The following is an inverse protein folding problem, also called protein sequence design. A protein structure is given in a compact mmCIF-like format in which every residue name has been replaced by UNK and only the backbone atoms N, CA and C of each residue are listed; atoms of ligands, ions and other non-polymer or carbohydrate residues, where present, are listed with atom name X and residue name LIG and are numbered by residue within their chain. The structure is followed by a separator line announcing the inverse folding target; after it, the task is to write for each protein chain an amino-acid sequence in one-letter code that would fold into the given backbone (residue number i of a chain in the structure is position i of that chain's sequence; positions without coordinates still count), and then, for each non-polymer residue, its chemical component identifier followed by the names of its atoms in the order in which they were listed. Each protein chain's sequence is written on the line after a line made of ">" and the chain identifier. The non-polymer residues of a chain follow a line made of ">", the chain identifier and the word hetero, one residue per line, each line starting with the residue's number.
data_IF_633513074849
#
_entry.id   IF_633513074849
#
_cell.length_a   1.000
_cell.length_b   1.000
_cell.length_c   1.000
_cell.angle_alpha   90.00
_cell.angle_beta   90.00
_cell.angle_gamma   90.00
#
_symmetry.space_group_name_H-M   'P 1'
#
loop_
_entity.id
_entity.type
_entity.pdbx_description
1 polymer ?
#
# COMPACT_ATOMS: atom_id res chain seq x y z
N UNK A 1 10.76 8.98 14.27
CA UNK A 1 9.72 7.90 13.60
C UNK A 1 10.43 8.03 12.06
N UNK A 2 10.76 7.17 11.54
CA UNK A 2 10.99 7.16 10.16
C UNK A 2 10.11 5.79 9.52
N UNK A 3 9.19 6.42 8.28
CA UNK A 3 8.39 5.62 7.59
C UNK A 3 9.25 5.36 6.20
N UNK A 4 9.11 4.18 5.73
CA UNK A 4 9.99 3.71 4.80
C UNK A 4 8.29 3.52 3.55
N UNK A 5 8.92 4.64 2.64
CA UNK A 5 7.80 4.74 1.58
C UNK A 5 6.55 5.52 1.89
N UNK A 6 6.59 6.52 2.76
CA UNK A 6 5.21 7.20 3.24
C UNK A 6 4.22 7.27 2.25
N UNK A 7 4.36 7.91 1.23
CA UNK A 7 3.84 7.68 -0.16
C UNK A 7 3.75 6.65 -1.22
N UNK A 8 2.90 5.87 -1.76
CA UNK A 8 2.83 4.88 -2.43
C UNK A 8 1.73 4.75 -3.21
N UNK A 9 1.71 4.39 -4.69
CA UNK A 9 1.10 4.02 -5.85
C UNK A 9 0.63 2.58 -6.39
N UNK A 10 -0.39 2.21 -6.01
CA UNK A 10 -0.78 0.73 -6.27
C UNK A 10 -1.39 0.30 -7.72
N UNK A 11 -0.95 -0.84 -8.65
CA UNK A 11 -1.37 -0.98 -9.81
C UNK A 11 -2.93 -1.15 -9.83
N UNK A 12 -3.93 -0.73 -10.66
CA UNK A 12 -5.27 -1.17 -10.52
C UNK A 12 -5.59 -2.42 -10.49
N UNK A 13 -6.69 -2.73 -9.41
CA UNK A 13 -7.25 -3.52 -8.78
C UNK A 13 -8.69 -4.09 -9.23
N UNK A 14 -8.99 -5.18 -9.48
CA UNK A 14 -10.72 -5.46 -9.77
C UNK A 14 -11.09 -4.79 -8.24
N UNK A 15 -12.46 -4.54 -8.65
CA UNK A 15 -13.22 -4.33 -8.07
C UNK A 15 -13.97 -5.58 -7.02
N UNK A 16 -14.09 -5.29 -5.65
CA UNK A 16 -13.95 -6.78 -4.72
C UNK A 16 -12.79 -7.13 -4.33
N UNK A 17 -11.24 -6.78 -4.61
CA UNK A 17 -10.25 -7.89 -4.49
C UNK A 17 -9.79 -6.67 -3.13
N UNK A 18 -9.03 -7.60 -2.02
CA UNK A 18 -8.91 -6.97 -0.98
C UNK A 18 -7.23 -6.88 -1.01
N UNK A 19 -6.50 -5.42 -1.49
CA UNK A 19 -5.43 -5.74 -0.77
C UNK A 19 -4.74 -5.01 0.69
N UNK A 20 -3.69 -6.05 0.62
CA UNK A 20 -2.86 -5.43 1.82
C UNK A 20 -1.10 -5.00 1.72
N UNK A 21 -1.51 -3.91 2.64
CA UNK A 21 -0.35 -3.10 2.64
C UNK A 21 0.82 -2.86 3.63
N UNK A 22 1.91 -3.62 3.83
CA UNK A 22 2.67 -3.30 5.27
C UNK A 22 3.47 -2.19 4.95
N UNK A 23 3.47 -1.05 6.07
CA UNK A 23 4.43 -0.17 6.03
C UNK A 23 5.44 -0.13 7.28
N UNK A 24 6.63 -0.02 6.83
CA UNK A 24 7.78 -0.31 7.77
C UNK A 24 7.83 1.11 8.10
N UNK A 25 8.09 0.91 9.91
CA UNK A 25 8.61 1.85 10.65
C UNK A 25 9.57 1.85 11.25
N UNK A 26 10.69 2.91 11.60
CA UNK A 26 12.13 2.60 11.76
C UNK A 26 12.06 3.53 12.99
N UNK A 27 12.32 3.26 14.08
CA UNK A 27 12.82 4.06 15.51
C UNK A 27 14.17 4.67 15.55
N UNK A 28 14.44 5.82 15.13
CA UNK A 28 15.50 6.55 14.66
C UNK A 28 15.99 7.08 16.23
N UNK A 29 15.00 7.00 16.86
CA UNK A 29 14.74 7.83 18.13
C UNK A 29 15.54 7.29 19.30
N UNK A 30 15.76 8.01 20.02
CA UNK A 30 16.84 7.50 21.32
C UNK A 30 15.98 6.41 22.61
N UNK A 31 14.16 6.96 22.03
CA UNK A 31 13.40 6.75 23.31
C UNK A 31 12.65 5.75 22.34
N UNK A 32 11.85 4.62 23.43
CA UNK A 32 11.15 4.12 22.89
C UNK A 32 9.75 4.75 21.97
N UNK A 33 9.84 3.83 20.88
CA UNK A 33 8.48 4.69 19.83
C UNK A 33 7.13 3.71 20.34
N UNK A 34 6.18 4.68 20.59
CA UNK A 34 4.86 4.04 20.88
C UNK A 34 4.07 4.28 20.56
N UNK A 35 3.18 3.69 19.33
CA UNK A 35 1.93 4.49 18.62
C UNK A 35 0.74 4.54 19.33
N UNK A 36 0.63 5.58 19.89
CA UNK A 36 -1.26 5.89 20.55
C UNK A 36 -2.31 5.39 19.56
N UNK A 37 -2.97 5.62 18.85
CA UNK A 37 -3.70 5.69 17.58
C UNK A 37 -2.81 5.51 16.15
N UNK A 38 -4.01 4.80 15.12
CA UNK A 38 -3.96 5.04 13.77
C UNK A 38 -5.45 4.78 12.91
N UNK A 39 -5.55 6.11 12.50
CA UNK A 39 -6.95 6.40 11.71
C UNK A 39 -6.64 6.57 10.14
N UNK A 40 -7.58 5.88 9.97
CA UNK A 40 -8.06 5.98 8.57
C UNK A 40 -8.21 6.81 7.69
N UNK A 41 -8.67 7.25 6.59
CA UNK A 41 -10.14 8.04 6.11
C UNK A 41 -11.38 7.87 5.52
N UNK A 42 -10.23 6.51 5.33
CA UNK A 42 -12.00 5.06 5.14
C UNK A 42 -12.12 4.41 6.16
N UNK A 43 -13.89 3.84 6.55
CA UNK A 43 -14.32 2.90 7.42
C UNK A 43 -14.03 1.76 6.13
N UNK A 44 -13.58 1.38 4.89
CA UNK A 44 -13.05 0.60 4.10
C UNK A 44 -11.58 -0.09 4.08
N UNK A 45 -11.23 0.39 4.80
CA UNK A 45 -9.43 0.50 5.41
C UNK A 45 -9.74 -0.14 6.90
N UNK A 46 -9.00 -1.47 7.02
CA UNK A 46 -8.81 -2.03 8.50
C UNK A 46 -6.99 -1.49 8.76
N UNK A 47 -7.11 -1.43 9.70
CA UNK A 47 -5.36 -0.84 10.31
C UNK A 47 -5.13 -1.87 11.53
N UNK A 48 -3.77 -2.80 11.38
CA UNK A 48 -3.45 -3.48 12.41
C UNK A 48 -1.87 -2.46 12.54
N UNK A 49 -1.65 -2.61 14.19
CA UNK A 49 -0.58 -1.84 14.66
C UNK A 49 0.03 -1.94 15.75
N UNK A 50 1.27 -2.36 16.37
CA UNK A 50 2.26 -2.73 17.13
C UNK A 50 1.54 -2.46 18.31
N UNK A 51 1.12 -2.74 19.69
CA UNK A 51 0.70 -2.31 20.60
C UNK A 51 1.32 -1.80 21.67
N UNK A 52 2.45 -2.76 21.25
CA UNK A 52 4.00 -2.65 22.30
C UNK A 52 5.11 -1.47 21.71
N UNK A 53 5.68 -0.74 22.27
CA UNK A 53 6.41 -0.21 22.39
C UNK A 53 8.11 -0.93 21.09
N UNK A 54 7.94 0.02 20.43
CA UNK A 54 8.95 -0.03 19.10
C UNK A 54 10.77 0.41 20.19
N UNK A 55 11.44 -0.50 20.21
CA UNK A 55 12.68 -0.15 21.20
C UNK A 55 13.77 0.49 19.79
N UNK A 56 15.08 1.10 20.56
CA UNK A 56 15.67 1.92 19.55
C UNK A 56 16.06 1.19 18.40
N UNK A 57 16.73 1.72 17.46
CA UNK A 57 16.88 1.41 16.08
C UNK A 57 16.38 -0.42 15.85
N UNK A 58 14.71 -0.43 15.99
CA UNK A 58 14.07 -1.63 15.47
C UNK A 58 12.76 -0.91 15.04
N UNK A 59 12.21 -2.25 14.24
CA UNK A 59 11.24 -1.54 13.16
C UNK A 59 10.00 -2.14 13.92
N UNK A 60 9.14 -1.58 13.45
CA UNK A 60 7.42 -1.95 13.54
C UNK A 60 6.36 -2.05 12.44
N UNK A 61 5.47 -2.52 12.47
CA UNK A 61 4.72 -2.67 11.32
C UNK A 61 3.72 -1.96 11.30
N UNK A 62 3.16 -1.58 10.39
CA UNK A 62 1.35 -1.12 9.93
C UNK A 62 1.25 -1.93 8.75
N UNK A 63 0.05 -2.83 9.29
CA UNK A 63 -0.47 -3.46 7.85
C UNK A 63 -1.94 -2.59 7.81
N UNK A 64 -2.50 -2.76 6.50
CA UNK A 64 -3.85 -2.03 6.44
C UNK A 64 -4.27 -2.74 5.24
N UNK A 65 -5.30 -2.92 5.42
CA UNK A 65 -6.16 -3.86 4.64
C UNK A 65 -7.47 -2.92 4.00
N UNK A 66 -7.54 -2.99 2.93
CA UNK A 66 -8.05 -2.17 2.09
C UNK A 66 -9.19 -3.30 0.79
N UNK A 67 -10.92 -3.32 1.52
CA UNK A 67 -11.38 -3.51 0.90
C UNK A 67 -12.17 -2.58 -0.80
N UNK A 68 -11.29 -3.31 -1.23
CA UNK A 68 -12.17 -2.40 -2.96
C UNK A 68 -13.61 -2.41 -3.48
N UNK A 69 -14.19 -3.31 -2.73
CA UNK A 69 -15.51 -3.74 -3.19
C UNK A 69 -16.76 -2.67 -3.17
N UNK A 70 -16.16 -1.14 -2.52
CA UNK A 70 -17.56 -0.18 -2.44
C UNK A 70 -16.71 1.20 -3.18
N UNK A 71 -15.44 0.76 -3.76
CA UNK A 71 -15.25 2.01 -4.80
C UNK A 71 -14.65 1.21 -6.19
N UNK A 72 -15.24 2.54 -6.69
CA UNK A 72 -14.69 2.60 -8.83
C UNK A 72 -14.04 3.78 -9.03
N UNK A 73 -12.71 3.32 -9.30
CA UNK A 73 -12.04 4.93 -10.20
C UNK A 73 -10.71 5.20 -9.56
N UNK A 74 -10.03 5.86 -9.52
CA UNK A 74 -8.79 6.44 -8.95
C UNK A 74 -9.70 7.31 -7.50
N UNK A 75 -8.62 6.16 -6.97
CA UNK A 75 -8.95 6.40 -4.91
C UNK A 75 -7.51 6.74 -4.23
N UNK A 76 -7.71 7.69 -3.00
CA UNK A 76 -6.35 8.22 -2.81
C UNK A 76 -7.02 8.39 -1.29
N UNK A 77 -6.02 7.46 -0.11
CA UNK A 77 -6.46 7.48 1.00
C UNK A 77 -5.51 7.95 1.69
N UNK A 78 -5.69 8.77 2.95
CA UNK A 78 -4.68 8.82 3.95
C UNK A 78 -4.65 7.92 5.84
N UNK A 79 -3.88 7.95 5.96
CA UNK A 79 -3.74 7.08 7.47
C UNK A 79 -3.07 7.91 8.24
N UNK A 80 -3.48 8.45 9.38
CA UNK A 80 -2.43 9.44 10.67
C UNK A 80 -2.23 8.95 11.28
N UNK A 81 -1.07 8.37 11.94
CA UNK A 81 -0.50 7.62 12.74
C UNK A 81 0.09 8.64 13.67
N UNK A 82 -0.67 8.63 15.10
CA UNK A 82 -0.27 9.07 16.22
C UNK A 82 0.39 8.49 17.01
N UNK A 83 1.92 9.21 17.43
CA UNK A 83 2.89 8.49 18.23
C UNK A 83 3.54 9.54 19.30
N UNK A 84 4.76 8.80 19.98
CA UNK A 84 5.44 9.80 21.11
C UNK A 84 6.69 10.33 20.25
N UNK A 85 6.05 11.07 19.67
CA UNK A 85 7.59 11.60 18.35
C UNK A 85 8.00 13.19 18.99
N UNK A 86 9.22 13.66 18.93
CA UNK A 86 9.39 14.85 19.10
C UNK A 86 9.24 16.04 18.20
N UNK A 87 9.15 15.98 16.93
CA UNK A 87 8.87 16.48 16.01
C UNK A 87 7.32 16.61 15.45
N UNK A 88 7.21 15.72 15.19
CA UNK A 88 5.48 15.95 14.71
C UNK A 88 4.76 14.35 15.22
N UNK A 89 4.00 14.72 16.29
CA UNK A 89 2.71 13.88 16.95
C UNK A 89 1.85 13.10 15.97
N UNK A 90 1.72 13.32 14.92
CA UNK A 90 1.05 13.17 14.06
C UNK A 90 1.82 12.84 12.38
N UNK A 91 1.54 11.82 11.94
CA UNK A 91 2.27 11.67 11.08
C UNK A 91 1.22 10.70 9.76
N UNK A 92 1.22 11.78 8.69
CA UNK A 92 0.37 10.75 7.59
C UNK A 92 1.11 9.83 6.71
N UNK A 93 0.84 8.95 6.11
CA UNK A 93 1.21 8.28 5.25
C UNK A 93 -0.24 7.86 3.87
N UNK A 94 0.20 8.01 2.62
CA UNK A 94 -0.75 8.37 1.72
C UNK A 94 -0.57 7.12 0.57
N UNK A 95 -1.59 5.96 0.49
CA UNK A 95 -1.74 5.47 -0.85
C UNK A 95 -2.95 6.06 -2.16
N UNK A 96 -2.34 5.31 -3.07
CA UNK A 96 -3.18 6.17 -4.27
C UNK A 96 -3.62 4.68 -5.24
N UNK A 97 -4.92 4.31 -5.92
CA UNK A 97 -4.27 3.44 -6.83
C UNK A 97 -5.93 3.65 -7.52
N UNK A 98 -5.97 2.70 -8.55
CA UNK A 98 -7.79 1.99 -9.64
C UNK A 98 -8.55 1.69 -9.00
N UNK A 99 -9.67 1.52 -9.07
CA UNK A 99 -10.63 0.17 -8.72
C UNK A 99 -11.49 0.31 -10.28
N UNK A 100 -11.09 -0.97 -10.92
CA UNK A 100 -11.83 -1.24 -11.69
C UNK A 100 -13.31 -2.40 -11.84
N UNK A 101 -14.09 -1.95 -12.33
CA UNK A 101 -15.32 -2.97 -12.41
C UNK A 101 -15.42 -4.57 -13.35
N UNK A 102 -14.56 -4.41 -14.27
CA UNK A 102 -14.17 -5.42 -15.67
C UNK A 102 -13.21 -5.62 -15.84
N UNK A 103 -12.29 -6.94 -16.33
CA UNK A 103 -11.25 -6.76 -17.27
C UNK A 103 -10.98 -6.70 -18.07
N UNK A 104 -12.21 -5.87 -18.63
CA UNK A 104 -11.88 -4.56 -19.99
C UNK A 104 -10.76 -3.36 -19.64
N UNK A 105 -10.01 -3.83 -18.45
CA UNK A 105 -8.30 -3.67 -19.18
C UNK A 105 -8.06 -3.93 -20.76
N UNK A 106 -8.03 -2.99 -21.34
CA UNK A 106 -7.80 -3.92 -23.09
C UNK A 106 -6.16 -4.15 -21.97
N UNK A 107 -6.45 -5.26 -21.92
CA UNK A 107 -5.21 -5.88 -22.33
C UNK A 107 -4.31 -5.21 -22.93
N UNK A 108 -3.03 -5.21 -22.99
CA UNK A 108 -1.99 -4.40 -23.68
C UNK A 108 -1.71 -5.41 -24.49
N UNK A 109 -2.05 -4.96 -25.71
CA UNK A 109 -1.62 -5.72 -27.05
C UNK A 109 -0.05 -6.89 -26.75
N UNK A 110 0.69 -6.19 -26.06
CA UNK A 110 1.67 -6.82 -25.26
C UNK A 110 1.44 -8.59 -24.33
N UNK A 111 0.63 -7.99 -23.67
CA UNK A 111 0.24 -9.27 -22.58
C UNK A 111 -1.11 -10.37 -23.63
N UNK A 112 -1.69 -9.43 -24.29
CA UNK A 112 -2.33 -10.72 -25.08
C UNK A 112 -1.00 -11.51 -26.09
N UNK A 113 0.00 -10.72 -26.72
CA UNK A 113 0.71 -11.67 -27.15
C UNK A 113 0.95 -12.87 -26.84
N UNK A 114 1.86 -11.83 -25.13
CA UNK A 114 2.78 -12.86 -24.39
C UNK A 114 1.50 -14.30 -23.78
N UNK A 115 -0.03 -14.02 -23.69
CA UNK A 115 -0.87 -15.06 -23.07
C UNK A 115 -1.00 -16.15 -24.66
N UNK A 116 -1.48 -15.57 -25.56
CA UNK A 116 -1.35 -16.34 -27.07
C UNK A 116 -0.35 -17.08 -26.75
N UNK A 117 0.90 -16.55 -26.61
CA UNK A 117 2.49 -17.58 -26.74
C UNK A 117 2.55 -18.14 -25.83
N UNK A 118 2.39 -18.16 -24.41
CA UNK A 118 2.21 -18.58 -22.73
C UNK A 118 1.03 -19.83 -23.15
N UNK A 119 -0.05 -19.87 -23.93
CA UNK A 119 -1.07 -21.03 -24.23
C UNK A 119 -0.55 -21.60 -24.80
N UNK A 120 -0.06 -21.69 -26.09
CA UNK A 120 0.88 -22.33 -26.80
C UNK A 120 2.07 -23.32 -26.09
N UNK A 121 1.95 -23.36 -24.93
CA UNK A 121 3.19 -23.71 -24.03
C UNK A 121 2.48 -23.56 -22.54
N UNK A 122 1.85 -25.07 -22.66
CA UNK A 122 0.54 -24.81 -21.71
C UNK A 122 1.22 -24.99 -20.16
N UNK A 123 0.65 -23.81 -18.98
CA UNK A 123 0.89 -23.79 -17.98
C UNK A 123 0.65 -22.24 -17.69
N UNK A 124 -1.14 -22.32 -17.22
CA UNK A 124 -1.58 -21.04 -16.58
C UNK A 124 -1.26 -21.35 -15.21
N UNK A 125 -1.44 -19.94 -14.76
CA UNK A 125 -1.09 -19.31 -13.58
C UNK A 125 -2.08 -17.53 -13.81
N UNK A 126 -2.87 -17.72 -13.71
CA UNK A 126 -4.47 -16.03 -13.42
C UNK A 126 -3.02 -15.38 -11.91
N UNK A 127 -2.84 -14.36 -13.03
CA UNK A 127 -2.15 -13.42 -12.18
C UNK A 127 -2.76 -12.82 -11.12
N UNK A 128 -2.76 -12.84 -9.64
CA UNK A 128 -3.48 -12.01 -9.31
C UNK A 128 -3.02 -10.74 -8.91
N UNK A 129 -3.85 -9.59 -9.50
CA UNK A 129 -3.11 -8.16 -9.80
C UNK A 129 -3.32 -7.62 -8.27
N UNK A 130 -3.78 -8.48 -7.30
CA UNK A 130 -3.20 -7.42 -5.72
C UNK A 130 -1.39 -7.26 -5.51
N UNK A 131 -1.10 -8.50 -6.07
CA UNK A 131 0.38 -8.85 -6.08
C UNK A 131 1.26 -8.21 -6.51
N UNK A 132 0.98 -7.48 -7.72
CA UNK A 132 1.69 -6.45 -8.46
C UNK A 132 2.80 -5.47 -7.51
N UNK A 133 2.53 -5.42 -6.43
CA UNK A 133 3.28 -4.13 -5.49
C UNK A 133 2.62 -3.04 -5.62
N UNK A 134 3.64 -2.55 -5.26
CA UNK A 134 3.44 -0.79 -5.56
C UNK A 134 4.91 0.00 -6.15
N UNK A 135 4.45 0.94 -6.46
CA UNK A 135 5.55 2.14 -7.15
C UNK A 135 5.83 3.15 -6.27
N UNK A 136 6.46 4.23 -6.13
CA UNK A 136 7.10 5.23 -5.67
C UNK A 136 7.34 6.57 -7.04
N UNK A 137 6.94 7.66 -6.33
CA UNK A 137 7.21 8.81 -8.05
C UNK A 137 8.83 8.70 -7.65
N UNK A 138 9.41 8.68 -8.86
CA UNK A 138 11.23 8.81 -8.48
C UNK A 138 11.67 9.74 -8.37
N UNK A 139 12.62 10.04 -7.48
CA UNK A 139 13.04 11.39 -7.07
C UNK A 139 13.82 11.73 -8.00
N UNK A 140 13.17 12.32 -8.94
CA UNK A 140 13.61 13.08 -9.18
C UNK A 140 14.51 14.43 -9.15
N UNK A 141 15.92 14.32 -8.78
CA UNK A 141 16.82 15.15 -8.79
C UNK A 141 17.06 15.53 -10.28
N UNK A 142 16.37 17.04 -10.29
CA UNK A 142 16.95 17.91 -11.55
C UNK A 142 18.20 18.34 -10.64
N UNK A 143 19.30 17.75 -11.20
CA UNK A 143 20.45 18.60 -10.66
C UNK A 143 20.53 19.83 -11.44
#
# INVERSE_FOLDING_TARGET
>A
MEIIDPERHYYPILRGSELTAAYKLFNRGNEPLIIYDVQASCGCIEVDFPTGSIGKDNFGFITVDYDSAKNIGYVEFYITILANTEKDVFTTIKFDLNVVTSPHYTQDYEEIYLERRKENLGGEVDGDLTQQGYYIDDTRTVR
#
